data_IF_590258893917
#
_entry.id   IF_590258893917
#
_cell.length_a   1.000
_cell.length_b   1.000
_cell.length_c   1.000
_cell.angle_alpha   90.00
_cell.angle_beta   90.00
_cell.angle_gamma   90.00
#
_symmetry.space_group_name_H-M   'P 1'
#
loop_
_entity.id
_entity.type
_entity.pdbx_description
1 polymer ?
#
# COMPACT_ATOMS: atom_id res chain seq x y z
N UNK A 1 12.18 -1.91 9.54
CA UNK A 1 12.62 -1.92 10.92
C UNK A 1 11.62 -3.03 11.74
N UNK A 2 10.27 -2.73 11.96
CA UNK A 2 9.67 -4.06 12.19
C UNK A 2 9.44 -5.35 11.69
N UNK A 3 9.77 -5.17 10.28
CA UNK A 3 9.71 -6.74 9.59
C UNK A 3 10.78 -7.13 9.69
N UNK A 4 11.88 -6.65 10.28
CA UNK A 4 13.32 -7.35 10.61
C UNK A 4 13.86 -7.83 11.45
N UNK A 5 12.56 -7.08 13.01
CA UNK A 5 13.21 -8.03 14.01
C UNK A 5 11.96 -8.81 14.35
N UNK A 6 10.96 -9.52 13.41
CA UNK A 6 9.92 -10.36 13.64
C UNK A 6 10.37 -11.68 12.69
N UNK A 7 11.69 -11.43 11.56
CA UNK A 7 12.44 -12.61 11.33
C UNK A 7 13.33 -13.67 12.04
N UNK A 8 13.57 -12.56 12.88
CA UNK A 8 14.66 -13.25 14.09
C UNK A 8 13.86 -14.56 15.09
N UNK A 9 14.33 -15.83 14.31
CA UNK A 9 14.22 -16.93 15.52
C UNK A 9 12.88 -17.75 15.61
N UNK A 10 13.12 -19.26 16.10
CA UNK A 10 12.12 -19.94 16.37
C UNK A 10 11.30 -19.58 17.34
N UNK A 11 11.26 -18.72 17.68
CA UNK A 11 10.05 -18.30 18.89
C UNK A 11 9.03 -17.42 18.70
N UNK A 12 7.56 -17.73 19.33
CA UNK A 12 6.55 -16.89 18.70
C UNK A 12 6.52 -15.48 19.17
N UNK A 13 6.95 -14.67 18.44
CA UNK A 13 6.33 -13.38 18.98
C UNK A 13 5.22 -12.53 18.91
N UNK A 14 5.08 -11.88 19.75
CA UNK A 14 3.42 -10.71 19.91
C UNK A 14 3.80 -9.11 20.15
N UNK A 15 3.10 -8.93 19.11
CA UNK A 15 3.17 -7.51 19.51
C UNK A 15 1.83 -6.80 20.19
N UNK A 16 2.79 -5.74 20.91
CA UNK A 16 1.97 -5.08 21.58
C UNK A 16 1.98 -3.56 21.38
N UNK A 17 0.95 -3.11 22.22
CA UNK A 17 0.71 -1.32 22.13
C UNK A 17 0.76 -1.08 23.40
N UNK A 18 1.47 -0.11 23.78
CA UNK A 18 1.31 0.57 24.96
C UNK A 18 0.64 1.86 24.91
N UNK A 19 0.44 2.32 26.31
CA UNK A 19 -0.95 3.68 26.24
C UNK A 19 -0.18 5.19 25.72
N UNK A 20 1.46 4.87 26.07
CA UNK A 20 2.22 5.62 25.49
C UNK A 20 2.75 6.24 24.25
N UNK A 21 2.29 4.98 23.57
CA UNK A 21 2.33 5.24 22.29
C UNK A 21 3.10 4.40 21.32
N UNK A 22 3.80 3.85 22.11
CA UNK A 22 5.33 2.78 22.41
C UNK A 22 4.73 1.64 21.59
N UNK A 23 5.52 0.92 21.19
CA UNK A 23 5.27 -0.46 20.93
C UNK A 23 6.20 -1.58 21.26
N UNK A 24 6.52 -2.75 21.22
CA UNK A 24 7.63 -3.68 21.75
C UNK A 24 7.11 -5.33 20.88
N UNK A 25 7.67 -5.93 20.79
CA UNK A 25 7.86 -7.29 20.15
C UNK A 25 8.38 -8.25 21.92
N UNK A 26 7.76 -9.06 22.16
CA UNK A 26 8.12 -10.12 23.47
C UNK A 26 7.73 -11.37 22.79
N UNK A 27 7.85 -12.06 23.49
CA UNK A 27 7.44 -13.94 23.89
C UNK A 27 6.00 -13.52 24.71
N UNK A 28 5.39 -14.34 24.64
CA UNK A 28 3.97 -14.43 25.55
C UNK A 28 4.92 -14.71 26.63
N UNK A 29 4.06 -14.10 28.09
CA UNK A 29 4.39 -14.55 29.10
C UNK A 29 3.54 -15.78 29.75
N UNK A 30 4.20 -16.45 29.83
CA UNK A 30 3.74 -18.08 30.05
C UNK A 30 3.22 -18.39 31.25
N UNK A 31 3.43 -17.30 32.35
CA UNK A 31 3.24 -17.44 34.09
C UNK A 31 2.20 -16.20 34.07
N UNK A 32 1.14 -16.60 34.67
CA UNK A 32 -0.29 -15.81 34.64
C UNK A 32 -0.54 -15.61 36.29
N UNK A 33 -0.25 -14.60 36.71
CA UNK A 33 -0.50 -14.55 38.37
C UNK A 33 -2.27 -15.01 37.91
N UNK A 34 -2.89 -15.83 39.44
CA UNK A 34 -4.26 -16.26 39.34
C UNK A 34 -5.04 -15.05 39.31
N UNK A 35 -6.17 -15.29 38.15
CA UNK A 35 -7.23 -13.74 37.99
C UNK A 35 -6.66 -12.69 36.96
N UNK A 36 -5.36 -12.57 36.64
CA UNK A 36 -5.35 -12.15 35.23
C UNK A 36 -5.89 -12.56 33.71
N UNK A 37 -6.24 -11.89 32.81
CA UNK A 37 -6.27 -12.36 31.58
C UNK A 37 -4.86 -12.98 31.04
N UNK A 38 -5.91 -14.16 30.26
CA UNK A 38 -4.75 -14.60 29.69
C UNK A 38 -3.82 -13.81 28.50
N UNK A 39 -2.58 -13.98 28.64
CA UNK A 39 -1.49 -12.98 28.18
C UNK A 39 -1.43 -13.34 26.54
N UNK A 40 -1.87 -14.17 26.03
CA UNK A 40 -2.23 -14.33 24.49
C UNK A 40 -3.36 -13.32 24.05
N UNK A 41 -4.59 -13.09 25.04
CA UNK A 41 -5.03 -11.82 24.63
C UNK A 41 -4.69 -10.37 24.84
N UNK A 42 -3.48 -10.25 25.26
CA UNK A 42 -2.84 -9.22 25.53
C UNK A 42 -1.98 -8.60 24.12
N UNK A 43 -1.51 -9.79 23.22
CA UNK A 43 -1.03 -8.84 21.75
C UNK A 43 -1.24 -9.80 20.69
N UNK A 44 -0.86 -8.90 19.56
CA UNK A 44 -0.93 -9.85 18.27
C UNK A 44 -0.52 -10.99 17.91
N UNK A 45 -0.49 -12.00 17.99
CA UNK A 45 -0.03 -12.91 17.39
C UNK A 45 0.91 -12.90 15.66
N UNK A 46 2.60 -12.78 15.98
CA UNK A 46 3.18 -12.43 14.51
C UNK A 46 3.27 -13.93 14.37
N UNK A 47 2.90 -14.11 12.84
CA UNK A 47 3.15 -15.60 11.91
C UNK A 47 2.98 -15.20 10.63
N UNK A 48 4.28 -15.79 10.37
CA UNK A 48 4.52 -15.46 8.45
C UNK A 48 4.24 -16.15 7.87
N UNK A 49 4.43 -17.27 7.77
CA UNK A 49 4.78 -18.99 7.32
C UNK A 49 5.02 -18.21 5.65
N UNK A 50 4.33 -18.64 5.06
CA UNK A 50 4.39 -18.58 3.31
C UNK A 50 3.53 -17.29 2.49
N UNK A 51 3.59 -16.62 4.04
CA UNK A 51 1.98 -15.42 3.42
C UNK A 51 3.67 -14.21 2.81
N UNK A 52 2.92 -13.45 1.59
CA UNK A 52 3.66 -12.81 0.95
C UNK A 52 3.43 -11.38 1.60
N UNK A 53 4.46 -10.45 1.33
CA UNK A 53 4.75 -9.69 2.95
C UNK A 53 4.30 -8.84 3.02
N UNK A 54 3.39 -8.37 1.97
CA UNK A 54 2.13 -6.68 1.79
C UNK A 54 1.19 -7.49 2.62
N UNK A 55 1.15 -8.74 2.41
CA UNK A 55 -0.23 -9.43 2.75
C UNK A 55 0.03 -10.10 4.41
N UNK A 56 0.87 -10.17 4.43
CA UNK A 56 1.24 -10.30 5.80
C UNK A 56 1.25 -9.15 6.86
N UNK A 57 1.61 -8.44 6.15
CA UNK A 57 1.29 -6.47 6.39
C UNK A 57 -0.13 -6.27 6.79
N UNK A 58 -0.79 -6.32 6.19
CA UNK A 58 -2.79 -6.09 6.11
C UNK A 58 -2.93 -6.98 7.13
N UNK A 59 -2.52 -8.42 6.94
CA UNK A 59 -3.01 -9.00 8.51
C UNK A 59 -2.75 -8.96 9.70
N UNK A 60 -1.46 -8.51 9.71
CA UNK A 60 -1.30 -7.93 11.29
C UNK A 60 -2.17 -6.76 11.52
N UNK A 61 -2.41 -5.88 10.47
CA UNK A 61 -2.55 -4.59 10.80
C UNK A 61 -4.54 -4.83 11.00
N UNK A 62 -5.04 -5.74 10.48
CA UNK A 62 -6.27 -6.08 11.04
C UNK A 62 -7.02 -6.92 11.97
N UNK A 63 -5.78 -7.60 12.35
CA UNK A 63 -5.37 -8.11 13.88
C UNK A 63 -5.23 -7.17 14.79
N UNK A 64 -4.33 -6.18 14.55
CA UNK A 64 -4.23 -5.07 16.18
C UNK A 64 -5.52 -4.01 15.91
N UNK A 65 -6.41 -4.00 14.74
CA UNK A 65 -7.85 -3.57 14.99
C UNK A 65 -8.50 -4.47 15.58
N UNK A 66 -9.04 -5.40 15.70
CA UNK A 66 -9.93 -6.66 16.44
C UNK A 66 -9.15 -6.51 17.43
N UNK A 67 -8.03 -6.48 18.00
CA UNK A 67 -7.02 -6.64 19.62
C UNK A 67 -7.66 -5.07 20.26
N UNK A 68 -7.42 -3.79 19.47
CA UNK A 68 -7.69 -2.76 19.86
C UNK A 68 -9.03 -2.72 20.72
N UNK A 69 -10.22 -3.06 19.49
CA UNK A 69 -11.40 -3.40 20.08
C UNK A 69 -11.68 -3.83 21.16
N UNK A 70 -11.01 -5.46 21.29
CA UNK A 70 -11.70 -6.58 22.38
C UNK A 70 -10.85 -5.54 23.85
N UNK A 71 -9.80 -5.41 23.60
CA UNK A 71 -9.05 -4.66 25.10
C UNK A 71 -9.80 -3.11 25.21
N UNK A 72 -10.37 -2.75 24.42
CA UNK A 72 -11.14 -1.27 24.55
C UNK A 72 -12.76 -1.82 25.46
N UNK A 73 -13.17 -2.80 25.42
CA UNK A 73 -14.39 -3.01 25.77
C UNK A 73 -13.80 -3.83 27.02
N UNK A 74 -12.64 -4.94 26.85
CA UNK A 74 -12.58 -5.42 27.95
C UNK A 74 -12.46 -3.86 29.33
N UNK A 75 -11.71 -3.46 29.11
CA UNK A 75 -11.82 -2.76 30.40
C UNK A 75 -12.51 -2.01 30.46
N UNK A 76 -13.52 -1.20 29.41
CA UNK A 76 -15.17 -1.07 29.21
C UNK A 76 -15.87 -2.11 30.06
N UNK A 77 -15.46 -3.20 30.77
CA UNK A 77 -16.50 -4.05 30.94
C UNK A 77 -17.46 -3.58 31.89
N UNK A 78 -17.77 -2.62 32.59
CA UNK A 78 -18.58 -2.22 33.78
C UNK A 78 -19.56 -1.07 33.07
N UNK A 79 -18.78 -0.72 32.48
CA UNK A 79 -19.90 0.68 31.65
C UNK A 79 -20.87 0.12 31.45
N UNK A 80 -21.90 1.09 31.68
CA UNK A 80 -23.51 0.85 31.18
C UNK A 80 -23.85 0.74 29.59
N UNK A 81 -24.88 0.89 28.97
CA UNK A 81 -25.24 0.71 27.80
C UNK A 81 -24.73 1.95 26.59
N UNK A 82 -25.25 3.31 27.85
CA UNK A 82 -25.13 4.06 26.74
C UNK A 82 -23.06 4.93 27.00
N UNK A 83 -22.66 4.25 27.48
CA UNK A 83 -21.48 4.55 28.02
C UNK A 83 -20.70 3.77 26.84
N UNK A 84 -20.54 2.45 26.85
CA UNK A 84 -20.88 1.57 26.05
C UNK A 84 -20.89 1.90 24.29
N UNK A 85 -22.06 2.21 24.19
CA UNK A 85 -22.22 3.13 22.74
C UNK A 85 -21.18 4.36 22.47
N UNK A 86 -21.21 5.03 23.28
CA UNK A 86 -20.46 6.23 23.39
C UNK A 86 -19.01 5.97 23.29
N UNK A 87 -18.37 5.08 23.70
CA UNK A 87 -17.13 4.39 23.40
C UNK A 87 -16.93 3.64 21.92
N UNK A 88 -17.88 2.61 21.50
CA UNK A 88 -18.18 2.61 20.12
C UNK A 88 -18.10 3.97 19.23
N UNK A 89 -18.68 4.88 19.31
CA UNK A 89 -18.49 5.82 18.46
C UNK A 89 -17.41 6.70 18.82
N UNK A 90 -16.94 6.95 19.64
CA UNK A 90 -15.05 7.46 19.67
C UNK A 90 -14.09 6.55 19.04
N UNK A 91 -14.40 4.83 19.22
CA UNK A 91 -13.41 4.19 18.35
C UNK A 91 -14.00 4.32 16.75
N UNK A 92 -15.30 4.13 16.67
CA UNK A 92 -15.54 4.42 15.10
C UNK A 92 -15.08 5.83 14.49
N UNK A 93 -14.71 6.36 15.52
CA UNK A 93 -14.45 8.11 14.56
C UNK A 93 -12.64 8.00 14.03
N UNK A 94 -12.46 7.35 14.42
CA UNK A 94 -10.42 7.41 14.37
C UNK A 94 -10.94 6.32 13.09
N UNK A 95 -9.46 6.40 12.40
CA UNK A 95 -9.04 5.88 11.12
C UNK A 95 -8.36 4.28 12.20
N UNK A 96 -8.80 3.16 11.40
CA UNK A 96 -8.04 1.71 11.60
C UNK A 96 -6.71 1.67 11.49
N UNK A 97 -6.34 0.67 12.37
CA UNK A 97 -4.72 0.76 12.02
C UNK A 97 -4.77 -0.06 10.49
N UNK A 98 -5.04 -1.13 9.76
CA UNK A 98 -5.88 -1.05 8.58
C UNK A 98 -5.74 -0.38 7.72
N UNK A 99 -6.42 0.61 7.57
CA UNK A 99 -7.02 1.72 6.81
C UNK A 99 -5.90 3.11 6.74
N UNK A 100 -4.69 2.82 7.86
CA UNK A 100 -3.72 3.89 8.32
C UNK A 100 -2.48 3.10 7.28
N UNK A 101 -2.77 2.06 7.69
CA UNK A 101 -1.34 1.26 6.52
C UNK A 101 -1.42 0.78 5.20
N UNK A 102 -2.96 1.14 4.96
CA UNK A 102 -3.45 0.89 3.43
C UNK A 102 -2.96 2.30 2.72
N UNK A 103 -3.15 3.27 3.31
CA UNK A 103 -3.14 4.71 2.85
C UNK A 103 -1.57 5.09 2.64
N UNK A 104 -0.27 4.22 3.19
CA UNK A 104 0.83 4.60 3.76
C UNK A 104 1.46 4.19 2.56
N UNK A 105 2.20 5.29 2.59
CA UNK A 105 3.82 5.18 1.09
C UNK A 105 4.32 3.97 1.40
N UNK A 106 4.54 4.04 2.53
CA UNK A 106 6.00 2.60 2.60
C UNK A 106 5.18 1.51 2.29
N UNK A 107 3.75 1.47 2.59
CA UNK A 107 2.78 0.00 2.33
C UNK A 107 3.20 -0.38 0.81
N UNK A 108 2.73 1.18 -0.01
CA UNK A 108 2.30 1.06 -1.07
C UNK A 108 3.84 0.88 -1.92
N UNK A 109 5.21 1.15 -1.29
CA UNK A 109 6.21 0.88 -2.07
C UNK A 109 6.62 -0.33 -2.07
N UNK A 110 6.55 -1.14 -0.44
CA UNK A 110 6.23 -2.20 -0.75
C UNK A 110 6.06 -2.88 -1.25
N UNK A 111 4.29 -2.99 -1.27
CA UNK A 111 3.42 -3.86 -2.66
C UNK A 111 4.52 -3.92 -3.80
N UNK A 112 4.17 -2.56 -4.40
CA UNK A 112 5.24 -2.19 -5.86
C UNK A 112 6.75 -3.46 -5.66
N UNK A 113 7.81 -3.23 -4.72
CA UNK A 113 8.53 -4.14 -5.01
C UNK A 113 8.22 -5.37 -5.32
N UNK A 114 7.18 -6.22 -4.35
CA UNK A 114 6.81 -7.53 -4.56
C UNK A 114 6.16 -7.40 -5.95
N UNK A 115 5.46 -6.77 -6.27
CA UNK A 115 5.04 -7.19 -7.89
C UNK A 115 6.20 -6.91 -9.15
N UNK A 116 7.17 -6.27 -9.16
CA UNK A 116 8.12 -6.04 -9.29
C UNK A 116 9.03 -7.55 -9.56
N UNK A 117 9.42 -7.75 -8.56
CA UNK A 117 9.92 -8.91 -8.08
C UNK A 117 9.48 -10.44 -8.82
N UNK A 118 7.98 -10.31 -8.77
CA UNK A 118 6.89 -11.43 -9.68
C UNK A 118 7.27 -11.40 -10.65
N UNK A 119 7.39 -10.02 -11.74
CA UNK A 119 7.20 -9.90 -12.97
C UNK A 119 8.19 -9.97 -13.32
N UNK A 120 9.81 -9.91 -12.57
CA UNK A 120 10.80 -10.46 -13.08
C UNK A 120 11.06 -12.15 -12.88
N UNK A 121 10.39 -12.83 -12.52
CA UNK A 121 10.29 -14.42 -11.80
C UNK A 121 9.33 -14.80 -13.19
N UNK A 122 8.53 -14.28 -13.32
CA UNK A 122 7.36 -14.66 -14.32
C UNK A 122 8.20 -14.37 -16.07
N UNK A 123 8.92 -12.61 -16.29
CA UNK A 123 9.39 -12.84 -17.29
C UNK A 123 11.23 -13.88 -17.38
N UNK A 124 11.08 -14.70 -16.87
CA UNK A 124 11.92 -15.73 -16.47
C UNK A 124 11.42 -17.19 -16.57
N UNK A 125 10.22 -17.56 -16.73
CA UNK A 125 9.29 -18.22 -16.60
C UNK A 125 7.59 -17.92 -17.47
N UNK A 126 7.07 -18.81 -18.62
CA UNK A 126 6.31 -18.65 -18.91
C UNK A 126 4.49 -19.04 -18.28
N UNK A 127 4.53 -19.85 -16.97
CA UNK A 127 3.48 -20.51 -16.60
C UNK A 127 3.51 -20.35 -14.83
N UNK A 128 3.08 -19.04 -14.49
CA UNK A 128 2.09 -18.85 -13.16
C UNK A 128 1.18 -18.42 -13.69
N UNK A 129 0.09 -18.93 -13.32
CA UNK A 129 -1.50 -18.33 -12.74
C UNK A 129 -1.72 -18.11 -11.90
N UNK A 130 -1.95 -16.40 -11.50
CA UNK A 130 -2.32 -16.13 -10.23
C UNK A 130 -4.01 -16.08 -9.89
N UNK A 131 -4.41 -16.44 -9.00
CA UNK A 131 -5.37 -16.40 -8.41
C UNK A 131 -5.48 -14.70 -7.56
N UNK A 132 -5.55 -13.52 -8.67
CA UNK A 132 -5.61 -12.41 -7.70
C UNK A 132 -6.86 -12.05 -7.01
N UNK A 133 -6.79 -12.72 -5.50
CA UNK A 133 -7.62 -11.73 -4.72
C UNK A 133 -6.41 -10.98 -4.14
N UNK A 134 -6.72 -10.03 -4.11
CA UNK A 134 -6.14 -8.68 -3.29
C UNK A 134 -4.92 -8.04 -3.34
N UNK A 135 -5.17 -6.71 -4.08
CA UNK A 135 -4.60 -5.19 -3.86
C UNK A 135 -5.30 -4.28 -3.92
N UNK A 136 -6.28 -3.98 -3.62
CA UNK A 136 -7.08 -2.90 -3.54
C UNK A 136 -6.16 -1.25 -4.10
N UNK A 137 -6.51 -0.80 -5.42
CA UNK A 137 -6.11 0.53 -6.04
C UNK A 137 -4.80 0.52 -5.98
N UNK A 138 -3.81 0.52 -6.81
CA UNK A 138 -2.56 1.37 -6.87
C UNK A 138 -2.64 2.57 -6.85
N UNK A 139 -2.21 3.45 -6.37
CA UNK A 139 -1.90 4.86 -6.53
C UNK A 139 -0.95 5.25 -7.77
N UNK A 140 -1.41 5.20 -9.17
CA UNK A 140 -0.99 6.60 -10.25
C UNK A 140 0.11 7.05 -9.70
N UNK A 141 1.27 6.52 -10.00
CA UNK A 141 2.43 7.73 -10.21
C UNK A 141 2.66 8.52 -11.80
N UNK A 142 2.96 9.22 -11.58
CA UNK A 142 3.53 10.15 -12.94
C UNK A 142 5.11 9.89 -12.98
N UNK A 143 5.27 9.44 -14.03
CA UNK A 143 6.75 9.05 -14.54
C UNK A 143 7.55 10.06 -14.65
N UNK A 144 7.21 11.36 -15.07
CA UNK A 144 8.26 12.59 -15.33
C UNK A 144 8.73 13.11 -13.95
N UNK A 145 7.37 13.20 -12.91
CA UNK A 145 8.01 13.97 -11.53
C UNK A 145 7.72 13.36 -10.58
N UNK A 146 7.29 12.22 -10.36
CA UNK A 146 7.42 11.15 -9.60
C UNK A 146 5.95 11.38 -8.51
N UNK A 147 5.27 12.11 -8.52
CA UNK A 147 3.90 12.77 -7.65
C UNK A 147 3.17 11.71 -7.80
N UNK A 148 2.24 11.21 -6.59
CA UNK A 148 0.93 10.63 -7.07
C UNK A 148 -0.30 11.80 -7.59
N UNK A 149 -1.14 10.56 -8.24
CA UNK A 149 -2.30 10.73 -8.70
C UNK A 149 -2.86 11.45 -7.73
N UNK A 150 -3.48 12.97 -8.32
CA UNK A 150 -4.44 13.75 -7.64
C UNK A 150 -5.41 13.82 -8.74
N UNK A 151 -6.65 13.54 -8.19
CA UNK A 151 -8.22 13.78 -9.01
C UNK A 151 -9.04 14.86 -9.73
N UNK A 152 -8.17 16.21 -9.45
CA UNK A 152 -7.67 17.38 -10.39
C UNK A 152 -7.40 17.60 -11.37
N UNK A 153 -6.43 16.55 -11.35
CA UNK A 153 -5.24 16.80 -12.61
C UNK A 153 -5.63 16.33 -14.29
N UNK A 154 -5.52 16.90 -15.41
CA UNK A 154 -5.29 15.69 -16.27
C UNK A 154 -4.21 15.13 -16.56
N UNK A 155 -4.09 13.76 -16.96
CA UNK A 155 -2.94 12.45 -17.28
C UNK A 155 -3.22 11.80 -18.66
N UNK A 156 -2.20 11.14 -18.98
CA UNK A 156 -1.94 10.54 -19.95
C UNK A 156 -1.11 9.24 -20.01
N UNK A 157 -1.46 8.15 -20.68
CA UNK A 157 -1.13 6.47 -20.83
C UNK A 157 0.10 6.97 -21.91
N UNK A 158 1.32 6.62 -21.58
CA UNK A 158 2.41 5.99 -22.86
C UNK A 158 1.71 5.05 -23.31
N UNK A 159 1.60 4.68 -24.88
CA UNK A 159 1.19 3.06 -25.26
C UNK A 159 2.48 2.38 -25.70
N UNK A 160 3.99 2.76 -25.10
CA UNK A 160 5.07 2.19 -25.16
C UNK A 160 5.52 1.52 -24.43
N UNK A 161 5.61 2.28 -23.35
CA UNK A 161 6.10 1.74 -21.56
C UNK A 161 4.76 1.80 -20.27
N UNK A 162 3.67 1.74 -21.17
CA UNK A 162 2.18 1.98 -19.92
C UNK A 162 2.51 2.70 -18.81
N UNK A 163 3.48 3.72 -18.84
CA UNK A 163 3.80 4.48 -18.10
C UNK A 163 2.48 6.39 -17.57
N UNK A 164 2.00 6.52 -16.78
CA UNK A 164 0.73 7.58 -16.17
C UNK A 164 2.21 8.60 -16.15
N UNK A 165 1.65 9.37 -16.98
CA UNK A 165 2.39 11.24 -16.75
C UNK A 165 0.81 12.16 -16.35
N UNK A 166 1.16 13.43 -15.62
CA UNK A 166 0.43 14.68 -15.55
C UNK A 166 0.98 15.24 -16.83
N UNK A 167 -0.68 15.79 -17.79
CA UNK A 167 -0.18 16.34 -18.91
C UNK A 167 0.69 17.72 -18.67
N UNK A 168 0.87 18.32 -17.80
CA UNK A 168 1.57 19.32 -17.34
C UNK A 168 3.19 18.84 -17.50
N UNK A 169 3.55 17.66 -16.99
CA UNK A 169 4.75 16.77 -17.01
C UNK A 169 5.52 16.75 -18.23
N UNK A 170 4.69 16.51 -19.15
CA UNK A 170 5.02 15.97 -21.08
C UNK A 170 4.40 17.10 -21.46
N UNK A 171 3.96 18.13 -21.18
CA UNK A 171 3.38 19.40 -21.99
C UNK A 171 1.88 19.17 -23.06
N UNK A 172 1.21 18.44 -22.70
CA UNK A 172 0.02 18.06 -23.41
C UNK A 172 -1.09 18.54 -22.26
N UNK A 173 -2.14 18.84 -23.20
CA UNK A 173 -3.01 19.74 -22.11
C UNK A 173 -4.43 18.10 -22.85
N UNK A 174 -5.65 18.59 -21.93
CA UNK A 174 -6.64 18.03 -22.06
C UNK A 174 -7.08 17.74 -23.34
N UNK A 175 -7.04 19.07 -23.88
CA UNK A 175 -7.60 19.20 -25.80
C UNK A 175 -7.05 18.81 -26.63
N UNK A 176 -5.64 19.10 -26.72
CA UNK A 176 -4.37 17.94 -27.41
C UNK A 176 -5.08 16.36 -27.34
N UNK A 177 -5.14 15.86 -26.23
CA UNK A 177 -5.38 14.59 -26.32
C UNK A 177 -6.61 14.02 -26.67
N UNK A 178 -7.85 15.50 -27.25
CA UNK A 178 -8.70 14.44 -27.66
C UNK A 178 -8.30 13.74 -28.89
N UNK A 179 -7.38 14.22 -29.13
CA UNK A 179 -6.65 14.40 -30.97
C UNK A 179 -5.73 13.15 -31.29
N UNK A 180 -5.19 13.13 -30.44
CA UNK A 180 -4.39 12.07 -29.81
C UNK A 180 -4.37 10.09 -30.34
N UNK A 181 -4.53 9.71 -31.63
CA UNK A 181 -4.80 8.31 -31.47
C UNK A 181 -3.54 7.49 -30.45
N UNK A 182 -2.33 7.71 -30.37
CA UNK A 182 -1.04 7.32 -29.68
C UNK A 182 -0.44 8.11 -29.56
N UNK A 183 0.11 7.83 -27.67
CA UNK A 183 0.58 8.95 -27.10
C UNK A 183 2.40 8.30 -26.86
N UNK A 184 3.34 8.31 -27.08
CA UNK A 184 4.88 8.25 -26.88
C UNK A 184 5.32 9.38 -25.95
N UNK A 185 5.81 9.06 -24.58
CA UNK A 185 6.10 9.64 -23.45
C UNK A 185 7.77 10.36 -24.14
N UNK A 186 8.47 11.41 -22.82
CA UNK A 186 9.58 11.93 -23.99
C UNK A 186 10.97 10.88 -24.19
N UNK A 187 10.97 9.69 -22.78
CA UNK A 187 11.81 8.88 -22.64
C UNK A 187 11.74 7.83 -23.70
N UNK A 188 10.46 7.39 -24.27
CA UNK A 188 10.56 5.98 -25.48
C UNK A 188 10.20 6.76 -26.67
N UNK A 189 10.36 8.02 -26.81
CA UNK A 189 10.85 9.05 -28.30
C UNK A 189 11.97 9.25 -28.13
N UNK A 190 13.09 9.06 -27.11
CA UNK A 190 14.73 9.81 -26.98
C UNK A 190 15.11 8.56 -27.28
N UNK A 191 14.87 7.21 -26.98
CA UNK A 191 15.77 6.04 -27.45
C UNK A 191 15.85 6.10 -29.31
N UNK A 192 15.16 6.73 -29.64
CA UNK A 192 14.77 6.55 -31.55
C UNK A 192 15.97 7.34 -31.72
N UNK A 193 17.22 7.44 -31.98
CA UNK A 193 18.22 8.36 -32.58
C UNK A 193 17.48 9.61 -33.84
N UNK A 194 18.18 10.61 -32.97
CA UNK A 194 17.97 11.80 -34.01
C UNK A 194 17.09 12.92 -33.83
N UNK A 195 15.92 12.75 -33.07
CA UNK A 195 14.80 13.83 -32.97
C UNK A 195 15.76 15.05 -31.58
N UNK A 196 15.60 16.25 -31.92
CA UNK A 196 16.07 17.33 -31.04
C UNK A 196 14.50 17.94 -30.63
N UNK A 197 14.23 17.80 -29.62
CA UNK A 197 13.18 18.24 -28.85
C UNK A 197 12.62 19.89 -28.46
N UNK A 198 13.92 20.46 -28.85
CA UNK A 198 13.73 22.04 -28.92
C UNK A 198 13.59 22.39 -30.19
N UNK A 199 13.15 21.65 -31.45
CA UNK A 199 12.75 22.37 -32.41
C UNK A 199 11.44 22.89 -32.90
N UNK A 200 10.21 22.22 -31.83
CA UNK A 200 9.10 22.17 -32.53
C UNK A 200 8.50 21.32 -31.74
N UNK A 201 7.38 21.76 -30.65
CA UNK A 201 6.39 21.06 -29.79
C UNK A 201 4.99 20.49 -30.59
N UNK A 202 5.20 21.10 -31.60
CA UNK A 202 3.81 20.40 -32.54
C UNK A 202 4.30 18.88 -32.82
N UNK A 203 5.23 18.83 -33.16
CA UNK A 203 5.63 16.78 -33.53
C UNK A 203 5.53 16.02 -32.87
N UNK A 204 5.21 16.01 -32.02
CA UNK A 204 4.15 15.32 -31.23
C UNK A 204 3.06 14.36 -31.45
N UNK A 205 3.04 15.48 -32.13
CA UNK A 205 0.83 15.26 -32.26
C UNK A 205 0.32 14.24 -33.89
N UNK A 206 1.74 14.10 -34.49
CA UNK A 206 1.48 13.93 -35.69
C UNK A 206 1.82 12.45 -36.39
N UNK A 207 1.13 11.26 -36.23
CA UNK A 207 0.87 10.00 -36.78
C UNK A 207 -0.34 9.44 -36.78
N UNK A 208 -1.17 9.90 -37.51
CA UNK A 208 -2.43 9.90 -38.53
C UNK A 208 -3.18 10.74 -38.96
N UNK A 209 -3.43 10.77 -40.45
CA UNK A 209 -3.53 10.04 -41.47
C UNK A 209 -2.91 10.03 -42.82
N UNK A 210 -2.35 9.61 -43.45
CA UNK A 210 -1.31 9.83 -44.85
C UNK A 210 0.16 10.50 -45.12
#
# INVERSE_FOLDING_TARGET
MFSRECNAGSETLYLYGNSDGSWELRPPKLLIPPGQPDPRMLGVKLVRGDMKHPKWLRHIAMHCDAWLIRISFFLGANLGTRARQRLCAMINSLQTVNEKVAASDTYHHICHLEKMSYRLVVAQNEEIEDEDEGCGTEPTICGSCGNRYHTNGFWICCDVCDRWFHGKCVKVTAAQAEHIDKYECPECCSDKKGHDYNADPMLSVLYKQY
#
